data_IF_051800563254
#
_entry.id   IF_051800563254
#
_cell.length_a   1.000
_cell.length_b   1.000
_cell.length_c   1.000
_cell.angle_alpha   90.00
_cell.angle_beta   90.00
_cell.angle_gamma   90.00
#
_symmetry.space_group_name_H-M   'P 1'
#
loop_
_entity.id
_entity.type
_entity.pdbx_description
1 polymer ?
#
# COMPACT_ATOMS: atom_id res chain seq x y z
N UNK A 1 -32.91 -33.01 26.09
CA UNK A 1 -32.41 -32.49 26.79
C UNK A 1 -30.80 -32.77 26.65
N UNK A 2 -30.15 -31.57 26.45
CA UNK A 2 -28.77 -31.59 25.89
C UNK A 2 -27.68 -32.33 27.11
N UNK A 3 -27.39 -33.49 26.84
CA UNK A 3 -26.14 -34.41 27.80
C UNK A 3 -25.21 -33.41 28.60
N UNK A 4 -25.41 -33.70 29.39
CA UNK A 4 -23.91 -32.78 30.63
C UNK A 4 -23.20 -33.12 29.94
N UNK A 5 -22.37 -33.79 29.73
CA UNK A 5 -21.12 -34.00 28.70
C UNK A 5 -20.97 -33.34 27.35
N UNK A 6 -21.76 -33.00 26.95
CA UNK A 6 -22.18 -32.42 25.27
C UNK A 6 -21.92 -30.74 25.95
N UNK A 7 -22.46 -30.03 26.63
CA UNK A 7 -22.33 -29.12 27.02
C UNK A 7 -21.13 -28.52 28.01
N UNK A 8 -20.21 -29.24 28.29
CA UNK A 8 -18.89 -29.42 28.95
C UNK A 8 -18.46 -29.38 28.25
N UNK A 9 -18.26 -29.93 27.13
CA UNK A 9 -17.50 -30.13 25.89
C UNK A 9 -17.10 -29.13 25.08
N UNK A 10 -18.98 -28.33 24.94
CA UNK A 10 -18.75 -27.24 24.45
C UNK A 10 -18.00 -26.32 25.24
N UNK A 11 -18.15 -26.03 26.42
CA UNK A 11 -17.65 -24.85 27.58
C UNK A 11 -16.30 -25.30 27.42
N UNK A 12 -15.44 -26.56 26.99
CA UNK A 12 -13.75 -26.32 26.83
C UNK A 12 -13.76 -25.46 25.64
N UNK A 13 -14.23 -26.35 24.63
CA UNK A 13 -14.49 -25.77 23.04
C UNK A 13 -13.94 -24.42 22.81
N UNK A 14 -15.15 -23.25 23.84
CA UNK A 14 -15.56 -22.10 23.72
C UNK A 14 -14.30 -21.65 24.13
N UNK A 15 -13.40 -22.26 25.48
CA UNK A 15 -12.57 -21.37 26.85
C UNK A 15 -11.26 -21.56 25.97
N UNK A 16 -10.89 -22.26 25.29
CA UNK A 16 -10.14 -22.56 24.57
C UNK A 16 -9.93 -21.62 22.92
N UNK A 17 -11.25 -21.33 22.58
CA UNK A 17 -11.25 -20.22 21.56
C UNK A 17 -10.52 -18.97 22.11
N UNK A 18 -11.13 -18.85 23.30
CA UNK A 18 -11.34 -17.42 23.72
C UNK A 18 -9.74 -17.63 23.74
N UNK A 19 -8.97 -18.11 24.45
CA UNK A 19 -7.49 -18.36 24.88
C UNK A 19 -6.91 -18.18 23.48
N UNK A 20 -7.40 -18.72 22.55
CA UNK A 20 -6.23 -18.65 21.12
C UNK A 20 -7.22 -17.12 20.77
N UNK A 21 -8.21 -16.88 20.86
CA UNK A 21 -8.52 -15.32 20.35
C UNK A 21 -7.89 -14.29 21.05
N UNK A 22 -7.52 -14.09 22.27
CA UNK A 22 -6.67 -13.31 23.21
C UNK A 22 -5.61 -13.59 22.79
N UNK A 23 -4.60 -14.34 22.65
CA UNK A 23 -3.39 -14.51 22.15
C UNK A 23 -3.28 -14.08 21.05
N UNK A 24 -3.84 -14.12 20.24
CA UNK A 24 -3.61 -12.88 18.38
C UNK A 24 -4.45 -11.95 18.62
N UNK A 25 -5.05 -11.31 19.53
CA UNK A 25 -5.27 -10.18 20.20
C UNK A 25 -4.01 -9.63 20.46
N UNK A 26 -3.30 -9.96 21.34
CA UNK A 26 -2.10 -9.58 21.54
C UNK A 26 -1.33 -9.77 21.07
N UNK A 27 -0.94 -10.86 20.02
CA UNK A 27 0.14 -10.36 18.68
C UNK A 27 -0.19 -9.37 17.48
N UNK A 28 -1.55 -9.26 17.57
CA UNK A 28 -1.72 -8.15 16.66
C UNK A 28 -1.35 -6.69 17.15
N UNK A 29 -2.02 -6.70 18.53
CA UNK A 29 -1.76 -5.76 19.33
C UNK A 29 -0.15 -4.74 18.96
N UNK A 30 0.93 -5.90 19.32
CA UNK A 30 1.88 -5.81 19.08
C UNK A 30 2.44 -5.50 18.18
N UNK A 31 2.17 -6.47 17.08
CA UNK A 31 2.70 -6.38 15.49
C UNK A 31 2.10 -4.62 14.58
N UNK A 32 1.00 -3.88 15.02
CA UNK A 32 0.28 -2.89 14.77
C UNK A 32 1.32 -1.59 15.91
N UNK A 33 1.44 -1.66 16.64
CA UNK A 33 2.58 -1.00 17.57
C UNK A 33 4.20 -0.73 16.85
N UNK A 34 4.44 -2.17 16.69
CA UNK A 34 5.82 -1.79 16.17
C UNK A 34 5.52 -1.43 14.19
N UNK A 35 4.60 -1.90 13.91
CA UNK A 35 4.53 -1.03 12.28
C UNK A 35 4.26 0.25 12.36
N UNK A 36 3.93 1.12 13.46
CA UNK A 36 3.34 2.63 13.90
C UNK A 36 4.85 3.18 14.14
N UNK A 37 5.52 2.74 14.74
CA UNK A 37 6.91 3.11 15.23
C UNK A 37 7.69 2.75 14.00
N UNK A 38 7.73 1.92 13.14
CA UNK A 38 8.83 2.02 11.89
C UNK A 38 8.49 3.23 11.24
N UNK A 39 7.07 3.63 10.67
CA UNK A 39 6.58 4.49 10.29
C UNK A 39 7.05 5.62 10.25
N UNK A 40 7.00 5.76 11.97
CA UNK A 40 6.92 7.16 12.49
C UNK A 40 8.68 7.24 12.11
N UNK A 41 9.49 6.31 12.12
CA UNK A 41 11.14 6.63 12.57
C UNK A 41 11.27 6.84 10.91
N UNK A 42 10.76 6.43 10.14
CA UNK A 42 11.13 6.71 8.23
C UNK A 42 10.39 7.99 7.72
N UNK A 43 9.67 8.89 8.37
CA UNK A 43 8.56 9.28 7.63
C UNK A 43 9.07 10.49 7.37
N UNK A 44 10.56 11.19 8.13
CA UNK A 44 10.67 12.71 8.33
C UNK A 44 11.91 12.41 7.18
N UNK A 45 12.56 10.90 6.58
CA UNK A 45 13.45 11.14 5.54
C UNK A 45 12.54 11.03 4.42
N UNK A 46 11.26 10.45 4.22
CA UNK A 46 10.95 10.12 3.10
C UNK A 46 10.12 11.84 2.60
N UNK A 47 9.95 12.56 3.79
CA UNK A 47 9.30 13.81 3.93
C UNK A 47 10.30 15.00 3.45
N UNK A 48 11.79 14.62 3.72
CA UNK A 48 12.63 15.20 3.10
C UNK A 48 13.14 15.27 1.90
N UNK A 49 12.62 14.23 1.51
CA UNK A 49 12.91 14.02 -0.05
C UNK A 49 11.86 15.05 -1.09
N UNK A 50 10.77 14.29 -0.64
CA UNK A 50 9.40 15.50 -0.84
C UNK A 50 9.58 16.66 -1.06
N UNK A 51 10.22 17.41 -0.08
CA UNK A 51 10.83 18.82 -0.11
C UNK A 51 11.52 19.19 -0.64
N UNK A 52 12.48 17.86 -0.92
CA UNK A 52 13.70 18.41 -2.00
C UNK A 52 13.11 18.59 -3.41
N UNK A 53 12.34 17.86 -3.94
CA UNK A 53 11.71 17.79 -5.04
C UNK A 53 10.23 18.97 -5.12
N UNK A 54 9.55 19.42 -4.17
CA UNK A 54 9.57 20.15 -4.68
C UNK A 54 10.07 21.79 -4.29
N UNK A 55 11.18 22.02 -3.38
CA UNK A 55 12.19 22.57 -3.49
C UNK A 55 12.14 22.83 -4.96
N UNK A 56 13.11 22.18 -5.92
CA UNK A 56 13.31 21.70 -7.19
C UNK A 56 12.82 22.52 -8.21
N UNK A 57 11.29 22.12 -8.61
CA UNK A 57 10.13 22.46 -8.94
C UNK A 57 9.79 23.26 -9.36
N UNK A 58 9.59 23.73 -8.12
CA UNK A 58 9.88 25.68 -7.74
C UNK A 58 10.43 26.30 -8.22
N UNK A 59 11.71 26.15 -8.34
CA UNK A 59 13.12 27.01 -9.15
C UNK A 59 12.92 26.30 -10.44
N UNK A 60 12.57 25.64 -11.30
CA UNK A 60 12.86 25.17 -12.32
C UNK A 60 11.66 24.24 -12.70
N UNK A 61 10.46 25.49 -12.66
CA UNK A 61 9.30 24.30 -13.09
C UNK A 61 8.99 23.95 -14.24
N UNK A 62 9.90 24.54 -15.33
CA UNK A 62 9.78 24.10 -16.59
C UNK A 62 10.84 22.56 -16.55
N UNK A 63 11.32 22.12 -15.56
CA UNK A 63 11.82 20.65 -15.77
C UNK A 63 11.27 19.81 -16.56
N UNK A 64 11.35 19.73 -17.68
CA UNK A 64 11.33 18.34 -18.77
C UNK A 64 11.58 17.17 -17.95
N UNK A 65 11.20 15.84 -17.67
CA UNK A 65 11.18 14.96 -17.03
C UNK A 65 10.15 13.66 -17.03
N UNK A 66 10.61 12.60 -17.50
CA UNK A 66 9.79 11.14 -18.18
C UNK A 66 8.82 11.21 -16.50
N UNK A 67 9.70 11.22 -15.20
CA UNK A 67 8.75 11.31 -14.00
C UNK A 67 7.48 12.07 -13.73
N UNK A 68 7.63 12.93 -14.72
CA UNK A 68 6.85 14.01 -14.63
C UNK A 68 5.62 14.37 -15.90
N UNK A 69 5.99 13.24 -16.70
CA UNK A 69 5.27 13.52 -18.14
C UNK A 69 4.04 12.53 -17.91
N UNK A 70 3.24 13.40 -18.24
CA UNK A 70 1.69 12.77 -17.95
C UNK A 70 1.49 11.87 -18.96
N UNK A 71 1.96 11.72 -20.08
CA UNK A 71 1.73 11.28 -21.36
C UNK A 71 -0.08 11.53 -22.44
N UNK A 72 -0.07 12.50 -21.76
CA UNK A 72 -1.60 13.63 -22.00
C UNK A 72 -1.55 12.93 -23.78
N UNK A 73 -0.72 12.89 -24.35
CA UNK A 73 -0.51 12.43 -25.91
C UNK A 73 -1.52 11.24 -26.23
N UNK A 74 -1.42 10.19 -25.26
CA UNK A 74 -1.91 8.77 -25.65
C UNK A 74 -3.06 8.93 -24.83
N UNK A 75 -4.26 8.74 -25.54
CA UNK A 75 -5.94 8.14 -25.35
C UNK A 75 -5.70 7.57 -23.71
N UNK A 76 -6.53 7.85 -23.09
CA UNK A 76 -6.27 7.28 -21.48
C UNK A 76 -6.94 5.36 -21.75
N UNK A 77 -7.85 5.11 -22.64
CA UNK A 77 -8.23 3.78 -23.11
C UNK A 77 -6.95 3.17 -23.42
N UNK A 78 -6.14 3.35 -24.34
CA UNK A 78 -4.37 2.85 -24.79
C UNK A 78 -3.26 2.90 -23.76
N UNK A 79 -3.42 3.84 -23.01
CA UNK A 79 -2.37 3.93 -21.66
C UNK A 79 -2.17 2.11 -21.10
N UNK A 80 -0.65 1.86 -21.13
CA UNK A 80 -0.69 0.77 -20.12
C UNK A 80 -0.45 1.12 -18.46
N UNK A 81 -0.93 1.06 -17.72
CA UNK A 81 -1.35 1.11 -16.31
C UNK A 81 -0.90 -0.11 -15.82
N UNK A 82 -0.24 -0.12 -14.58
CA UNK A 82 0.72 -0.91 -13.51
C UNK A 82 -0.26 -0.33 -12.20
N UNK A 83 -1.08 -1.82 -11.54
CA UNK A 83 -1.68 -1.35 -10.36
C UNK A 83 -0.52 -2.17 -9.73
N UNK A 84 -0.33 -1.81 -8.55
CA UNK A 84 0.67 -2.54 -6.96
C UNK A 84 -0.65 -2.75 -6.28
N UNK A 85 -1.05 -3.60 -6.00
CA UNK A 85 -2.17 -4.18 -5.25
C UNK A 85 -2.29 -4.66 -3.71
N UNK A 86 -2.41 -4.23 -2.89
CA UNK A 86 -1.64 -4.67 -1.46
C UNK A 86 -2.93 -5.56 -0.53
N UNK A 87 -2.70 -6.33 -0.56
CA UNK A 87 -3.73 -7.24 0.77
C UNK A 87 -3.09 -8.24 1.50
N UNK A 88 -4.30 -9.00 2.18
CA UNK A 88 -3.18 -9.63 3.22
C UNK A 88 -2.71 -11.28 2.67
N UNK A 89 -1.93 -11.70 3.67
CA UNK A 89 -1.46 -12.86 3.50
C UNK A 89 -2.42 -14.13 3.77
N UNK A 90 -3.31 -13.76 4.73
CA UNK A 90 -4.24 -14.65 4.99
C UNK A 90 -5.55 -14.14 5.73
N UNK A 91 -7.01 -14.66 5.56
CA UNK A 91 -7.95 -14.40 5.81
C UNK A 91 -8.29 -13.52 7.43
N UNK A 92 -9.33 -13.84 7.51
CA UNK A 92 -9.75 -13.24 9.30
C UNK A 92 -9.05 -11.84 9.42
N UNK A 93 -9.52 -11.00 8.68
CA UNK A 93 -9.04 -9.70 8.36
C UNK A 93 -10.57 -9.01 7.98
N UNK A 94 -11.39 -9.13 8.22
CA UNK A 94 -12.83 -8.45 8.34
C UNK A 94 -13.16 -8.08 6.48
N UNK A 95 -13.80 -6.96 6.26
CA UNK A 95 -13.60 -6.36 5.27
C UNK A 95 -12.43 -5.61 4.56
N UNK A 96 -11.22 -5.72 5.02
CA UNK A 96 -9.74 -4.95 5.08
C UNK A 96 -9.34 -5.70 3.32
N UNK A 97 -9.55 -7.00 2.97
CA UNK A 97 -9.22 -7.48 1.67
C UNK A 97 -10.03 -7.64 0.60
N UNK A 98 -11.40 -7.68 0.87
CA UNK A 98 -12.27 -7.13 -0.14
C UNK A 98 -12.51 -5.78 -0.55
N UNK A 99 -12.79 -4.78 0.38
CA UNK A 99 -12.60 -3.77 -0.55
C UNK A 99 -11.16 -2.88 -1.26
N UNK A 100 -10.11 -3.59 -0.95
CA UNK A 100 -8.82 -3.58 -1.58
C UNK A 100 -9.28 -4.06 -3.17
N UNK A 101 -9.53 -5.48 -2.78
CA UNK A 101 -10.06 -6.42 -4.19
C UNK A 101 -10.70 -5.71 -4.93
N UNK A 102 -11.62 -5.41 -4.87
CA UNK A 102 -13.08 -4.88 -5.31
C UNK A 102 -12.96 -3.57 -5.92
N UNK A 103 -12.02 -2.72 -5.53
CA UNK A 103 -11.64 -1.55 -6.08
C UNK A 103 -10.33 -1.60 -7.00
N UNK A 104 -9.21 -2.74 -6.94
CA UNK A 104 -8.71 -2.98 -8.15
C UNK A 104 -9.04 -3.73 -9.43
N UNK A 105 -9.68 -4.85 -9.32
CA UNK A 105 -10.99 -4.82 -9.87
C UNK A 105 -11.35 -4.21 -10.65
N UNK A 106 -12.66 -3.14 -10.54
CA UNK A 106 -12.85 -2.49 -10.91
C UNK A 106 -12.26 -1.54 -11.78
N UNK A 107 -10.88 -0.86 -11.44
CA UNK A 107 -9.58 -0.24 -11.64
C UNK A 107 -9.28 -0.98 -12.93
N UNK A 108 -8.60 -2.25 -12.88
CA UNK A 108 -8.56 -3.43 -13.99
C UNK A 108 -9.16 -3.18 -14.90
N UNK A 109 -10.71 -3.53 -14.87
CA UNK A 109 -11.57 -3.59 -15.48
C UNK A 109 -12.01 -2.25 -17.03
N UNK A 110 -11.22 -1.02 -16.52
CA UNK A 110 -11.48 -0.21 -17.28
C UNK A 110 -10.68 0.26 -18.05
N UNK A 111 -9.62 -0.32 -18.36
CA UNK A 111 -8.69 -0.36 -19.81
C UNK A 111 -7.92 -1.91 -20.02
N UNK A 112 -7.62 -1.71 -21.30
CA UNK A 112 -7.19 -2.87 -21.89
C UNK A 112 -6.04 -3.60 -22.00
N UNK A 113 -5.14 -2.45 -21.52
CA UNK A 113 -3.68 -2.41 -21.29
C UNK A 113 -3.08 -2.74 -19.72
N UNK A 114 -3.86 -3.24 -18.90
CA UNK A 114 -3.56 -3.16 -17.75
C UNK A 114 -2.57 -4.10 -16.98
N UNK A 115 -1.73 -3.91 -16.16
CA UNK A 115 -0.82 -5.10 -15.36
C UNK A 115 -1.18 -5.25 -14.10
N UNK A 116 -1.44 -6.23 -13.46
CA UNK A 116 -1.47 -6.43 -11.54
C UNK A 116 -0.38 -6.88 -11.34
N UNK A 117 0.21 -6.48 -10.03
CA UNK A 117 1.67 -6.74 -9.07
C UNK A 117 0.58 -6.81 -7.65
N UNK A 118 0.47 -7.68 -6.99
CA UNK A 118 0.05 -7.94 -6.10
C UNK A 118 1.03 -8.88 -5.04
N UNK A 119 0.83 -7.74 -3.85
CA UNK A 119 1.52 -7.99 -2.80
C UNK A 119 0.29 -8.75 -1.78
N UNK A 120 0.78 -9.78 -1.32
CA UNK A 120 -0.27 -10.84 -0.72
C UNK A 120 -0.70 -11.65 -1.18
N UNK A 121 -0.86 -13.00 -0.77
CA UNK A 121 -1.73 -14.36 -1.47
C UNK A 121 -2.97 -14.28 -1.14
N UNK A 122 -3.63 -13.80 -0.72
CA UNK A 122 -4.81 -13.76 -0.67
C UNK A 122 -5.74 -12.89 -2.31
N UNK A 123 -4.54 -11.75 -2.30
CA UNK A 123 -4.98 -11.13 -3.86
C UNK A 123 -4.58 -12.07 -4.99
N UNK A 124 -3.74 -12.52 -4.56
CA UNK A 124 -3.03 -13.52 -5.99
C UNK A 124 -3.95 -14.50 -6.23
N UNK A 125 -4.23 -15.10 -5.08
CA UNK A 125 -5.55 -16.50 -5.19
C UNK A 125 -6.72 -15.87 -5.90
N UNK A 126 -7.20 -14.51 -5.15
CA UNK A 126 -8.33 -13.94 -6.10
C UNK A 126 -8.16 -13.91 -7.30
N UNK A 127 -7.24 -13.13 -8.11
CA UNK A 127 -7.16 -12.69 -9.51
C UNK A 127 -6.91 -13.66 -10.50
N UNK A 128 -6.18 -14.23 -9.75
CA UNK A 128 -5.73 -16.12 -10.44
C UNK A 128 -7.10 -16.76 -10.62
N UNK A 129 -8.30 -17.13 -9.92
CA UNK A 129 -9.39 -17.26 -9.89
C UNK A 129 -10.11 -17.06 -10.90
N UNK A 130 -10.25 -15.41 -11.13
CA UNK A 130 -10.66 -14.84 -11.94
C UNK A 130 -10.38 -14.51 -13.04
N UNK A 131 -9.32 -15.52 -13.64
CA UNK A 131 -8.33 -15.69 -15.30
C UNK A 131 -7.81 -14.19 -15.47
N UNK A 132 -7.39 -13.21 -14.30
CA UNK A 132 -6.44 -12.32 -14.68
C UNK A 132 -5.14 -12.78 -14.65
N UNK A 133 -4.41 -11.99 -15.43
CA UNK A 133 -3.06 -11.87 -15.05
C UNK A 133 -2.26 -11.25 -14.29
N UNK A 134 -1.60 -12.20 -13.65
CA UNK A 134 -0.89 -11.15 -12.25
C UNK A 134 0.43 -11.69 -12.80
N UNK A 135 1.49 -10.68 -12.20
CA UNK A 135 2.95 -10.65 -12.54
C UNK A 135 3.43 -11.41 -11.74
N UNK A 136 3.98 -12.97 -12.45
CA UNK A 136 4.39 -14.24 -11.88
C UNK A 136 5.80 -14.00 -10.72
N UNK A 137 6.30 -12.90 -11.15
CA UNK A 137 7.77 -12.91 -10.78
C UNK A 137 7.21 -11.57 -9.37
N UNK A 138 6.43 -10.89 -9.47
CA UNK A 138 6.17 -10.33 -8.31
C UNK A 138 5.02 -11.21 -7.30
N UNK A 139 5.88 -11.87 -6.13
CA UNK A 139 5.41 -12.90 -4.99
C UNK A 139 5.94 -12.40 -3.69
N UNK A 140 5.93 -11.32 -3.51
CA UNK A 140 5.46 -10.63 -2.58
C UNK A 140 4.68 -10.84 -0.98
N UNK A 141 5.32 -10.85 0.10
CA UNK A 141 4.15 -11.21 1.20
C UNK A 141 4.11 -9.56 1.88
N UNK A 142 2.93 -9.43 2.26
CA UNK A 142 2.90 -8.10 3.21
C UNK A 142 3.10 -8.77 4.51
N UNK A 143 3.81 -9.85 5.30
CA UNK A 143 3.96 -9.24 6.71
C UNK A 143 5.26 -8.84 7.02
N UNK A 144 5.46 -8.15 7.80
CA UNK A 144 6.64 -7.76 8.47
C UNK A 144 7.46 -6.68 7.41
N UNK A 145 6.68 -5.67 6.85
CA UNK A 145 7.04 -4.60 5.92
C UNK A 145 8.37 -4.21 6.11
N UNK A 146 9.39 -3.83 5.28
CA UNK A 146 10.96 -3.54 4.88
C UNK A 146 10.88 -2.63 4.30
N UNK A 147 11.55 -1.85 4.32
CA UNK A 147 12.39 -0.66 3.19
C UNK A 147 13.03 -1.32 2.27
N UNK A 148 13.69 -2.79 2.89
CA UNK A 148 14.28 -3.31 1.65
C UNK A 148 13.13 -4.19 0.42
N UNK A 149 12.23 -4.06 0.85
CA UNK A 149 10.80 -4.84 0.53
C UNK A 149 10.14 -4.01 -0.98
N UNK A 150 10.46 -2.91 -0.12
CA UNK A 150 9.68 -1.09 -0.94
C UNK A 150 10.58 -1.12 -2.46
N UNK A 151 11.82 -1.05 -1.63
CA UNK A 151 12.78 -0.75 -3.17
C UNK A 151 12.88 -1.99 -3.74
N UNK A 152 12.43 -3.34 -3.27
CA UNK A 152 13.14 -4.19 -4.52
C UNK A 152 11.45 -4.13 -5.53
N UNK A 153 10.39 -3.58 -4.66
CA UNK A 153 8.92 -3.65 -5.33
C UNK A 153 8.79 -2.04 -6.47
N UNK A 154 9.95 -1.64 -6.16
CA UNK A 154 9.88 -0.21 -6.72
C UNK A 154 10.99 -0.40 -7.64
N UNK A 155 12.02 -1.32 -7.80
CA UNK A 155 12.87 -1.28 -8.68
C UNK A 155 12.14 -2.21 -10.13
N UNK A 156 11.38 -3.02 -9.24
CA UNK A 156 10.38 -3.40 -10.44
C UNK A 156 9.45 -2.44 -11.65
N UNK A 157 8.76 -1.49 -10.77
CA UNK A 157 8.02 -1.31 -11.37
C UNK A 157 8.44 0.37 -12.43
N UNK A 158 10.16 0.76 -11.82
CA UNK A 158 10.41 1.18 -12.44
C UNK A 158 11.11 0.83 -13.93
N UNK A 159 11.95 -0.03 -13.75
CA UNK A 159 12.55 -1.27 -14.92
C UNK A 159 11.53 -0.83 -15.84
N UNK A 160 10.22 -1.28 -15.78
CA UNK A 160 8.93 -1.27 -16.84
C UNK A 160 8.51 0.06 -17.28
N UNK A 161 8.47 0.69 -15.99
CA UNK A 161 8.57 2.29 -16.58
C UNK A 161 9.37 3.03 -17.47
N UNK A 162 11.18 2.25 -17.20
CA UNK A 162 11.39 3.07 -18.10
C UNK A 162 11.78 2.75 -18.93
N UNK A 163 11.39 1.06 -19.48
CA UNK A 163 11.17 0.65 -20.45
C UNK A 163 10.19 0.86 -21.40
N UNK A 164 9.40 1.73 -21.11
CA UNK A 164 7.73 2.00 -21.55
C UNK A 164 6.82 0.96 -21.87
N UNK A 165 7.07 0.28 -20.96
CA UNK A 165 6.10 -1.13 -20.91
C UNK A 165 4.97 -0.76 -19.69
N UNK A 166 5.14 -0.21 -19.16
CA UNK A 166 4.14 1.06 -18.61
C UNK A 166 4.07 2.71 -18.69
N UNK A 167 3.07 3.06 -18.78
CA UNK A 167 2.88 4.47 -18.89
C UNK A 167 2.26 5.51 -17.61
N UNK A 168 1.79 4.83 -16.61
CA UNK A 168 1.48 4.95 -15.22
C UNK A 168 1.15 3.63 -14.62
N UNK A 169 1.91 3.82 -13.58
CA UNK A 169 1.88 3.26 -12.09
C UNK A 169 0.87 3.94 -10.93
N UNK A 170 0.38 2.96 -10.14
CA UNK A 170 -0.72 2.89 -9.28
C UNK A 170 -0.80 2.06 -7.83
N UNK A 171 -0.62 2.30 -7.04
CA UNK A 171 -0.68 1.93 -5.84
C UNK A 171 -2.27 1.79 -5.48
N UNK A 172 -2.79 0.71 -4.94
CA UNK A 172 -3.93 0.02 -4.02
C UNK A 172 -4.04 -0.81 -2.62
N UNK A 173 -4.26 0.43 -1.86
CA UNK A 173 -4.17 -0.15 -0.13
C UNK A 173 -5.13 0.01 0.77
N UNK A 174 -4.84 -0.45 1.56
CA UNK A 174 -5.61 -0.15 2.80
C UNK A 174 -5.38 1.34 3.67
N UNK A 175 -5.49 2.51 3.61
CA UNK A 175 -5.33 3.51 4.19
C UNK A 175 -6.41 3.85 5.48
N UNK A 176 -5.54 4.16 6.73
CA UNK A 176 -6.33 4.36 8.27
C UNK A 176 -6.07 6.09 8.42
N UNK A 177 -7.24 6.32 8.09
CA UNK A 177 -7.96 7.45 8.31
C UNK A 177 -7.85 7.99 9.65
N UNK A 178 -8.16 6.87 10.53
CA UNK A 178 -8.52 7.33 11.79
C UNK A 178 -8.43 5.79 12.85
N UNK A 179 -8.93 6.05 13.66
CA UNK A 179 -8.75 5.09 14.56
C UNK A 179 -10.40 4.02 14.53
N UNK A 180 -11.08 4.68 13.64
CA UNK A 180 -12.43 3.59 13.09
C UNK A 180 -12.64 3.51 11.67
N UNK A 181 -11.92 4.42 10.82
CA UNK A 181 -12.25 4.32 9.65
C UNK A 181 -10.87 3.79 8.39
N UNK A 182 -11.03 2.84 7.96
CA UNK A 182 -9.91 2.48 7.18
C UNK A 182 -10.75 2.06 5.65
N UNK A 183 -10.07 3.47 4.66
CA UNK A 183 -10.68 3.06 3.68
C UNK A 183 -9.45 2.44 2.22
N UNK A 184 -10.13 1.80 1.29
CA UNK A 184 -9.13 1.41 0.29
C UNK A 184 -8.89 3.20 -0.91
N UNK A 185 -7.85 3.25 -0.82
CA UNK A 185 -7.22 3.94 -1.76
C UNK A 185 -6.19 3.46 -3.05
N UNK A 186 -6.70 4.77 -4.12
CA UNK A 186 -5.40 4.74 -4.95
C UNK A 186 -4.98 5.50 -5.36
N UNK A 187 -3.30 5.54 -5.37
CA UNK A 187 -2.30 6.79 -5.06
C UNK A 187 -1.52 6.60 -6.59
N UNK A 188 -1.55 7.48 -7.58
CA UNK A 188 -0.50 7.04 -8.31
C UNK A 188 0.79 7.74 -7.78
N UNK A 189 1.53 7.04 -8.70
CA UNK A 189 3.13 6.51 -8.22
C UNK A 189 3.83 7.05 -9.53
N UNK A 190 3.80 7.17 -10.21
CA UNK A 190 4.24 7.64 -12.14
C UNK A 190 3.28 7.80 -12.68
N UNK A 191 3.28 8.92 -13.97
CA UNK A 191 4.44 9.92 -13.66
C UNK A 191 4.03 10.68 -12.17
N UNK A 192 4.78 11.50 -12.00
CA UNK A 192 3.99 12.10 -10.65
C UNK A 192 3.75 12.71 -10.89
N UNK A 193 2.92 13.74 -10.11
CA UNK A 193 2.13 14.93 -10.63
C UNK A 193 2.88 16.17 -9.60
N UNK A 194 3.38 17.55 -10.85
CA UNK A 194 3.71 18.52 -10.25
C UNK A 194 3.40 19.22 -9.12
N UNK A 195 1.83 19.37 -9.40
CA UNK A 195 0.85 19.60 -8.61
C UNK A 195 0.88 19.45 -6.91
N UNK A 196 1.15 18.24 -6.50
CA UNK A 196 1.39 17.17 -5.54
C UNK A 196 2.60 17.95 -4.16
N UNK A 197 3.77 18.25 -5.61
CA UNK A 197 4.68 18.75 -4.59
C UNK A 197 4.65 20.48 -4.22
N UNK A 198 4.01 21.36 -5.17
CA UNK A 198 3.48 22.82 -5.51
C UNK A 198 2.67 23.15 -4.19
N UNK A 199 1.70 22.27 -3.35
CA UNK A 199 1.46 22.23 -2.07
C UNK A 199 2.04 22.39 -0.89
N UNK A 200 3.15 22.03 -0.93
CA UNK A 200 4.03 21.57 0.44
C UNK A 200 4.08 23.25 0.88
N UNK A 201 4.11 23.53 2.09
CA UNK A 201 4.22 24.89 2.97
C UNK A 201 5.74 24.97 2.44
N UNK A 202 5.95 26.35 2.21
CA UNK A 202 7.30 27.10 2.18
C UNK A 202 7.95 27.54 3.48
N UNK A 203 9.04 27.10 3.88
CA UNK A 203 10.06 28.04 4.62
C UNK A 203 10.56 28.87 3.64
N UNK A 204 10.30 30.12 3.88
CA UNK A 204 10.45 31.11 3.23
C UNK A 204 11.48 31.57 2.71
N UNK A 205 13.17 31.17 2.82
CA UNK A 205 14.01 31.03 2.17
C UNK A 205 14.18 31.27 1.21
N UNK A 206 14.64 32.42 0.36
CA UNK A 206 14.88 31.80 -0.98
C UNK A 206 16.57 31.61 -1.48
N UNK A 207 16.77 30.22 -1.24
CA UNK A 207 18.13 30.07 -1.25
C UNK A 207 18.14 29.68 -2.98
N UNK A 208 19.35 30.55 -3.49
CA UNK A 208 19.57 30.31 -4.74
C UNK A 208 20.38 28.52 -4.86
N UNK A 209 19.42 27.86 -5.25
CA UNK A 209 19.42 26.41 -5.47
C UNK A 209 20.53 25.88 -6.58
N UNK A 210 22.25 25.89 -6.40
CA UNK A 210 22.86 25.31 -7.42
C UNK A 210 22.85 23.62 -7.86
N UNK A 211 22.55 23.02 -8.69
CA UNK A 211 22.22 21.74 -9.59
C UNK A 211 23.47 21.71 -9.96
N UNK A 212 24.41 20.61 -9.34
CA UNK A 212 25.29 19.81 -10.12
C UNK A 212 24.82 17.94 -10.12
N UNK A 213 25.08 17.79 -11.00
CA UNK A 213 25.74 17.63 -11.95
C UNK A 213 24.73 18.04 -13.32
N UNK A 214 23.33 18.09 -12.81
CA UNK A 214 22.37 18.46 -13.64
C UNK A 214 21.19 18.08 -13.13
N UNK A 215 19.81 18.54 -13.12
CA UNK A 215 18.66 18.35 -12.59
C UNK A 215 18.26 17.03 -13.02
N UNK A 216 18.11 16.14 -14.23
CA UNK A 216 17.63 15.17 -15.02
C UNK A 216 18.66 13.90 -13.75
N UNK A 217 20.06 14.11 -13.51
CA UNK A 217 20.77 13.10 -12.49
C UNK A 217 20.42 13.53 -11.48
N UNK A 218 19.72 14.34 -10.55
CA UNK A 218 19.41 14.61 -9.25
C UNK A 218 17.98 13.90 -9.29
N UNK A 219 16.61 14.21 -10.28
CA UNK A 219 15.84 12.85 -10.72
C UNK A 219 15.63 11.64 -10.71
N UNK A 220 17.10 11.36 -10.80
CA UNK A 220 17.28 9.81 -11.72
C UNK A 220 17.50 8.86 -10.13
N UNK A 221 17.81 9.84 -9.25
CA UNK A 221 18.07 9.42 -7.82
C UNK A 221 17.50 9.89 -6.93
N UNK A 222 16.52 10.78 -7.14
CA UNK A 222 15.25 11.24 -6.14
C UNK A 222 14.00 10.69 -5.91
N UNK A 223 13.43 10.58 -7.44
CA UNK A 223 12.41 9.93 -7.81
C UNK A 223 12.06 8.56 -7.15
N UNK A 224 13.50 7.77 -7.62
CA UNK A 224 12.92 6.46 -7.20
C UNK A 224 12.63 6.17 -5.45
N UNK A 225 13.69 7.04 -5.08
CA UNK A 225 13.95 7.00 -3.46
C UNK A 225 12.53 7.38 -2.83
N UNK A 226 11.93 8.48 -2.92
CA UNK A 226 10.11 8.76 -2.95
C UNK A 226 9.67 8.01 -3.26
N UNK A 227 9.34 7.46 -4.41
CA UNK A 227 7.88 6.35 -4.76
C UNK A 227 8.60 4.73 -3.70
N UNK A 228 9.61 4.47 -3.29
CA UNK A 228 9.98 3.35 -2.22
C UNK A 228 9.51 3.96 -0.87
N UNK A 229 9.84 5.09 -0.65
CA UNK A 229 8.78 6.22 0.39
C UNK A 229 7.46 5.93 0.25
N UNK A 230 6.91 6.26 -0.52
CA UNK A 230 5.47 5.89 -0.75
C UNK A 230 4.59 4.33 -0.53
N UNK A 231 5.76 3.43 -1.70
CA UNK A 231 5.30 2.29 -1.32
C UNK A 231 5.80 1.63 -0.34
N UNK A 232 6.62 1.83 0.52
CA UNK A 232 6.97 1.63 2.24
C UNK A 232 5.93 1.88 2.99
N UNK A 233 5.32 3.41 3.45
CA UNK A 233 4.47 3.42 3.90
C UNK A 233 3.30 3.13 3.83
N UNK A 234 2.52 2.98 2.63
CA UNK A 234 1.74 2.37 1.91
C UNK A 234 1.77 0.91 2.46
N UNK A 235 2.51 -0.28 2.26
CA UNK A 235 2.89 -1.64 2.83
C UNK A 235 2.82 -1.33 4.39
N UNK A 236 3.24 -0.43 5.45
CA UNK A 236 3.47 -0.15 6.57
C UNK A 236 1.77 -0.31 7.09
N UNK A 237 1.53 0.91 6.50
CA UNK A 237 -0.35 1.13 6.59
C UNK A 237 -1.28 0.30 6.84
N UNK A 238 -1.18 -0.55 5.08
CA UNK A 238 -1.86 -1.54 4.77
C UNK A 238 -1.59 -2.45 5.93
N UNK A 239 -0.62 -2.94 6.45
CA UNK A 239 0.14 -3.80 7.44
C UNK A 239 -0.94 -3.59 9.15
N UNK A 240 -0.68 -2.57 9.05
CA UNK A 240 -1.51 -2.12 10.09
C UNK A 240 -3.15 -1.88 10.03
N UNK A 241 -3.43 -1.49 9.03
CA UNK A 241 -5.06 -1.76 8.94
C UNK A 241 -5.52 -3.61 9.37
N UNK A 242 -4.50 -3.87 8.18
CA UNK A 242 -4.96 -5.21 8.43
C UNK A 242 -5.01 -5.84 9.71
N UNK A 243 -4.11 -5.58 10.55
CA UNK A 243 -3.66 -6.40 11.96
C UNK A 243 -4.91 -5.63 12.93
N UNK A 244 -5.69 -4.28 12.81
CA UNK A 244 -6.42 -3.78 13.29
C UNK A 244 -7.82 -3.84 12.89
N UNK A 245 -8.40 -4.38 11.75
CA UNK A 245 -9.28 -5.17 11.64
C UNK A 245 -9.49 -6.68 11.88
N UNK A 246 -8.34 -7.25 11.71
CA UNK A 246 -8.15 -8.71 12.76
C UNK A 246 -8.42 -8.13 14.11
N UNK A 247 -8.11 -7.27 14.95
CA UNK A 247 -8.24 -7.38 16.39
C UNK A 247 -10.15 -6.94 16.27
N UNK A 248 -10.50 -6.04 15.69
CA UNK A 248 -11.83 -5.69 15.85
C UNK A 248 -12.64 -6.84 15.45
N UNK A 249 -12.26 -7.73 14.65
CA UNK A 249 -13.62 -8.82 13.89
C UNK A 249 -13.57 -9.77 14.94
N UNK A 250 -12.68 -10.07 15.90
CA UNK A 250 -12.33 -11.28 17.28
C UNK A 250 -12.82 -10.57 18.37
N UNK A 251 -13.41 -9.42 18.17
CA UNK A 251 -13.38 -8.60 19.74
C UNK A 251 -15.21 -8.75 19.40
N UNK A 252 -15.96 -8.58 18.43
CA UNK A 252 -17.45 -8.36 17.96
C UNK A 252 -17.77 -10.30 18.03
N UNK A 253 -16.64 -10.83 17.65
CA UNK A 253 -17.45 -12.15 17.37
C UNK A 253 -17.61 -12.94 18.76
N UNK A 254 -17.17 -12.32 20.06
CA UNK A 254 -16.73 -12.83 21.55
C UNK A 254 -17.79 -12.37 21.61
N UNK A 255 -18.30 -10.97 21.53
CA UNK A 255 -19.73 -10.13 22.40
C UNK A 255 -20.92 -11.13 21.29
N UNK A 256 -21.07 -11.77 20.30
CA UNK A 256 -22.45 -12.06 19.94
C UNK A 256 -22.71 -13.44 20.40
N UNK A 257 -21.46 -13.88 20.78
CA UNK A 257 -21.71 -15.70 21.14
C UNK A 257 -21.81 -15.47 23.06
N UNK A 258 -21.54 -13.89 23.99
CA UNK A 258 -21.64 -14.39 24.90
C UNK A 258 -23.44 -13.91 25.30
N UNK A 259 -24.00 -13.47 24.30
CA UNK A 259 -25.57 -13.31 24.45
C UNK A 259 -26.60 -14.24 24.43
N UNK A 260 -26.36 -15.27 23.46
CA UNK A 260 -27.69 -16.40 23.60
C UNK A 260 -27.39 -17.79 24.32
#
# INVERSE_FOLDING_TARGET
>A
MANTKEIQKRMKSIQDTMKITNAMYMISSSKLRVAKQKLEDTEPYFYSLQMAISRFLRHIPDTESRYFDQKTEIPDAEKRRGYIVITADKGLAGAYNHNVIKMAHELFEQGNNNKLFVVGELGRQYFAKEGLEVDTEFKYTVQNPSLHRARVITDRVMELYDKGELDEVYIVYTKMENAFNMNAEKIQLLPLKKEDFMRAPIDTYQEEIKVEPSMEAILEHVVPNCVTGIIYGSLVESFASEQKDRKSTRLNSSHTRGSR
#
